data_IF_939572981857
#
_entry.id   IF_939572981857
#
_cell.length_a   1.000
_cell.length_b   1.000
_cell.length_c   1.000
_cell.angle_alpha   90.00
_cell.angle_beta   90.00
_cell.angle_gamma   90.00
#
_symmetry.space_group_name_H-M   'P 1'
#
loop_
_entity.id
_entity.type
_entity.pdbx_description
1 polymer ?
#
# COMPACT_ATOMS: atom_id res chain seq x y z
N UNK A 1 -19.24 -3.75 17.80
CA UNK A 1 -18.39 -3.39 18.33
C UNK A 1 -17.79 -2.01 18.65
N UNK A 2 -17.37 -2.03 19.34
CA UNK A 2 -16.88 0.01 19.56
C UNK A 2 -15.15 -0.65 19.34
N UNK A 3 -14.97 0.67 18.43
CA UNK A 3 -13.48 0.38 17.86
C UNK A 3 -12.80 1.44 17.59
N UNK A 4 -11.68 1.94 18.60
CA UNK A 4 -10.34 2.71 18.12
C UNK A 4 -10.08 2.79 17.53
N UNK A 5 -9.95 3.63 16.13
CA UNK A 5 -9.02 2.92 14.61
C UNK A 5 -7.91 4.18 14.82
N UNK A 6 -6.70 3.72 14.97
CA UNK A 6 -5.55 4.65 15.14
C UNK A 6 -4.91 5.03 14.04
N UNK A 7 -5.14 5.54 13.17
CA UNK A 7 -5.44 6.15 12.04
C UNK A 7 -4.08 7.47 11.98
N UNK A 8 -3.32 7.45 12.90
CA UNK A 8 -2.31 8.65 13.17
C UNK A 8 -1.49 8.73 11.91
N UNK A 9 -1.25 7.78 11.51
CA UNK A 9 0.10 7.51 10.26
C UNK A 9 -0.84 8.07 8.84
N UNK A 10 -2.13 8.40 8.75
CA UNK A 10 -2.75 8.11 7.74
C UNK A 10 -2.47 9.81 6.81
N UNK A 11 -1.72 10.29 6.28
CA UNK A 11 -1.09 11.82 6.31
C UNK A 11 -0.89 11.42 4.14
N UNK A 12 -0.47 9.84 3.78
CA UNK A 12 -0.75 10.06 2.67
C UNK A 12 -0.04 8.41 1.87
N UNK A 13 -0.13 8.88 1.02
CA UNK A 13 -0.02 7.21 -0.16
C UNK A 13 -0.51 5.38 0.68
N UNK A 14 0.04 4.45 0.38
CA UNK A 14 -0.47 3.62 0.86
C UNK A 14 -1.74 3.31 2.20
N UNK A 15 -0.83 3.83 2.92
CA UNK A 15 -1.47 4.18 4.74
C UNK A 15 -3.28 4.61 4.16
N UNK A 16 -3.14 6.14 3.70
CA UNK A 16 -4.02 7.01 3.74
C UNK A 16 -5.37 6.12 2.69
N UNK A 17 -4.99 5.45 1.62
CA UNK A 17 -5.57 4.78 0.94
C UNK A 17 -6.11 3.55 1.46
N UNK A 18 -5.20 2.66 2.44
CA UNK A 18 -5.90 1.70 3.43
C UNK A 18 -7.28 2.56 4.08
N UNK A 19 -7.01 3.70 5.03
CA UNK A 19 -8.01 4.13 5.62
C UNK A 19 -9.14 4.66 5.47
N UNK A 20 -8.76 5.28 3.56
CA UNK A 20 -9.88 5.98 3.09
C UNK A 20 -11.35 4.72 2.57
N UNK A 21 -11.09 3.55 2.52
CA UNK A 21 -11.47 2.87 2.09
C UNK A 21 -12.01 1.59 2.84
N UNK A 22 -11.12 1.40 3.78
CA UNK A 22 -11.42 0.46 5.15
C UNK A 22 -12.84 1.26 6.00
N UNK A 23 -12.77 2.59 5.86
CA UNK A 23 -13.49 2.99 6.57
C UNK A 23 -14.88 3.12 5.61
N UNK A 24 -15.52 3.52 4.77
CA UNK A 24 -16.73 3.12 4.25
C UNK A 24 -17.17 1.74 3.88
N UNK A 25 -16.23 0.74 4.05
CA UNK A 25 -16.48 -0.25 3.72
C UNK A 25 -16.84 -0.86 5.27
N UNK A 26 -16.28 -0.64 6.12
CA UNK A 26 -16.98 -1.22 7.64
C UNK A 26 -18.35 -0.48 7.84
N UNK A 27 -18.53 0.93 7.86
CA UNK A 27 -19.90 1.55 7.61
C UNK A 27 -20.74 0.66 7.04
N UNK A 28 -20.65 0.11 6.08
CA UNK A 28 -21.42 -0.73 5.17
C UNK A 28 -21.76 -2.18 5.55
N UNK A 29 -20.65 -2.88 5.81
CA UNK A 29 -20.76 -3.91 6.25
C UNK A 29 -20.88 -4.92 7.94
N UNK A 30 -20.95 -3.56 8.59
CA UNK A 30 -21.00 -3.55 9.83
C UNK A 30 -21.62 -2.37 10.82
N UNK A 31 -23.34 -2.05 9.91
CA UNK A 31 -23.97 -0.64 10.40
C UNK A 31 -23.72 -0.37 12.18
N UNK A 32 -23.92 -1.33 13.11
CA UNK A 32 -24.00 -1.17 14.08
C UNK A 32 -22.63 -1.15 15.05
N UNK A 33 -21.63 -1.44 14.37
CA UNK A 33 -20.16 -0.89 14.93
C UNK A 33 -19.75 0.60 15.53
N UNK A 34 -19.55 1.09 16.35
CA UNK A 34 -19.10 2.33 16.65
C UNK A 34 -17.51 2.50 16.38
N UNK A 35 -17.14 3.47 15.06
CA UNK A 35 -16.09 3.53 15.45
C UNK A 35 -15.47 5.13 15.38
N UNK A 36 -14.48 5.29 16.77
CA UNK A 36 -14.03 6.40 17.06
C UNK A 36 -12.32 6.69 15.95
N UNK A 37 -12.37 7.41 15.59
CA UNK A 37 -11.16 7.35 14.50
C UNK A 37 -10.35 8.48 14.76
N UNK A 38 -9.10 8.26 14.88
CA UNK A 38 -8.08 9.08 15.45
C UNK A 38 -6.92 9.04 14.18
N UNK A 39 -7.09 10.35 13.63
CA UNK A 39 -6.07 10.89 12.83
C UNK A 39 -5.66 12.33 12.56
N UNK A 40 -4.39 12.83 12.51
CA UNK A 40 -3.19 14.10 12.41
C UNK A 40 -4.70 14.76 12.12
N UNK A 41 -4.48 16.19 11.92
CA UNK A 41 -5.55 17.33 12.27
C UNK A 41 -5.30 17.65 10.67
N UNK A 42 -4.15 17.33 9.93
CA UNK A 42 -3.90 17.92 8.70
C UNK A 42 -3.86 16.78 7.52
N UNK A 43 -4.50 15.53 8.23
CA UNK A 43 -5.39 14.60 7.19
C UNK A 43 -6.86 14.88 6.94
N UNK A 44 -7.14 14.93 5.11
CA UNK A 44 -8.07 15.62 4.85
C UNK A 44 -8.79 13.75 4.56
N UNK A 45 -8.85 12.58 5.43
CA UNK A 45 -9.35 11.37 5.85
C UNK A 45 -10.97 11.61 5.98
N UNK A 46 -11.42 11.54 5.18
CA UNK A 46 -12.86 11.49 5.49
C UNK A 46 -13.47 9.83 6.41
N UNK A 47 -14.26 10.24 7.47
CA UNK A 47 -14.07 9.07 8.10
C UNK A 47 -15.72 7.86 7.89
N UNK A 48 -16.10 8.43 6.87
CA UNK A 48 -17.59 8.03 6.26
C UNK A 48 -18.70 7.80 7.65
N UNK A 49 -18.88 8.83 8.77
CA UNK A 49 -19.98 9.46 9.25
C UNK A 49 -19.52 8.95 10.56
N UNK A 50 -18.48 8.31 10.91
CA UNK A 50 -17.78 7.35 12.10
C UNK A 50 -16.74 8.71 13.16
N UNK A 51 -17.41 8.41 14.18
CA UNK A 51 -16.52 9.63 15.55
C UNK A 51 -14.86 10.01 14.91
N UNK A 52 -14.87 11.30 14.77
CA UNK A 52 -13.57 11.65 14.61
C UNK A 52 -12.81 12.35 15.50
N UNK A 53 -11.57 12.05 15.91
CA UNK A 53 -10.48 12.44 16.84
C UNK A 53 -9.10 13.01 16.32
N UNK A 54 -9.05 13.93 16.49
CA UNK A 54 -7.73 15.01 15.88
C UNK A 54 -6.25 14.81 16.66
N UNK A 55 -5.70 13.60 16.70
CA UNK A 55 -4.55 13.71 17.32
C UNK A 55 -3.92 14.68 16.97
N UNK A 56 -3.18 15.80 18.16
CA UNK A 56 -2.28 16.27 18.19
C UNK A 56 -1.14 16.06 18.73
N UNK A 57 -0.13 16.34 17.34
CA UNK A 57 1.33 15.75 18.06
C UNK A 57 2.28 17.14 17.92
N UNK A 58 3.17 17.04 19.33
CA UNK A 58 4.11 18.23 19.60
C UNK A 58 5.69 17.53 19.18
N UNK A 59 6.49 18.31 18.37
CA UNK A 59 7.85 18.17 17.76
C UNK A 59 7.99 17.63 17.21
N UNK A 60 8.78 16.69 16.34
CA UNK A 60 9.00 15.80 15.32
C UNK A 60 8.43 14.68 15.25
N UNK A 61 7.27 14.50 14.23
CA UNK A 61 6.58 13.45 14.27
C UNK A 61 6.89 12.05 14.01
N UNK A 62 7.92 11.98 14.35
CA UNK A 62 8.87 10.21 14.63
C UNK A 62 9.23 10.04 15.88
N UNK A 63 8.78 11.02 16.88
CA UNK A 63 9.16 11.25 18.19
C UNK A 63 8.00 11.51 18.64
N UNK A 64 7.07 12.46 18.60
CA UNK A 64 5.97 13.19 18.78
C UNK A 64 4.60 11.76 19.01
N UNK A 65 4.63 11.63 17.67
CA UNK A 65 3.46 10.53 17.31
C UNK A 65 3.47 9.43 18.45
N UNK A 66 4.00 8.61 18.55
CA UNK A 66 3.73 7.45 19.44
C UNK A 66 4.06 8.32 21.13
N UNK A 67 4.45 8.97 21.41
CA UNK A 67 4.28 9.81 22.35
C UNK A 67 2.96 10.34 22.89
N UNK A 68 2.26 10.69 21.71
CA UNK A 68 0.66 11.20 21.55
C UNK A 68 -0.32 10.10 21.77
N UNK A 69 0.19 9.57 20.69
CA UNK A 69 -0.81 7.87 20.79
C UNK A 69 -0.91 7.25 21.97
N UNK A 70 0.53 6.79 22.88
CA UNK A 70 0.71 6.47 24.19
C UNK A 70 -0.18 7.28 25.50
N UNK A 71 -0.52 8.49 25.11
CA UNK A 71 -1.43 9.30 26.08
C UNK A 71 -3.01 9.50 25.77
N UNK A 72 -3.17 9.60 24.90
CA UNK A 72 -4.70 10.02 23.96
C UNK A 72 -5.19 8.41 23.68
N UNK A 73 -4.47 7.05 23.32
CA UNK A 73 -5.49 5.94 23.09
C UNK A 73 -5.79 5.31 24.41
N UNK A 74 -5.28 5.05 25.31
CA UNK A 74 -5.85 4.69 26.78
C UNK A 74 -7.17 5.24 27.61
N UNK A 75 -7.29 6.41 27.11
CA UNK A 75 -8.23 7.76 27.36
C UNK A 75 -9.10 7.64 26.79
N UNK A 76 -9.03 7.95 25.38
CA UNK A 76 -9.70 7.42 23.59
C UNK A 76 -10.85 5.64 24.07
N UNK A 77 -9.67 5.05 24.43
CA UNK A 77 -10.49 3.71 24.68
C UNK A 77 -11.52 3.26 25.85
N UNK A 78 -11.15 4.23 26.95
CA UNK A 78 -11.89 4.27 27.91
C UNK A 78 -13.22 5.29 28.10
N UNK A 79 -13.02 6.26 27.48
CA UNK A 79 -14.35 7.53 27.83
C UNK A 79 -15.45 6.65 26.22
N UNK A 80 -14.41 5.67 25.24
CA UNK A 80 -15.67 5.43 23.89
C UNK A 80 -16.27 4.25 24.51
N UNK A 81 -15.52 3.66 26.02
CA UNK A 81 -15.99 2.42 25.83
C UNK A 81 -15.57 1.33 25.06
N UNK A 82 -14.56 1.43 24.47
CA UNK A 82 -14.14 0.61 23.49
C UNK A 82 -13.76 -1.20 23.79
N UNK A 83 -13.71 -1.69 22.83
CA UNK A 83 -13.55 -3.10 23.09
C UNK A 83 -12.44 -3.70 22.41
N UNK A 84 -11.46 -2.76 21.29
CA UNK A 84 -10.72 -2.56 20.87
C UNK A 84 -9.83 -1.66 20.71
N UNK A 85 -8.39 -1.49 19.92
CA UNK A 85 -7.89 -0.45 19.38
C UNK A 85 -7.32 -1.28 18.35
N UNK A 86 -7.62 -0.63 16.86
CA UNK A 86 -6.94 -1.55 15.54
C UNK A 86 -5.77 0.07 15.27
N UNK A 87 -4.30 -0.77 15.27
CA UNK A 87 -3.78 0.47 14.79
C UNK A 87 -3.38 0.21 13.17
N UNK A 88 -3.51 0.89 12.37
CA UNK A 88 -3.76 0.80 10.97
C UNK A 88 -2.28 1.23 10.49
N UNK A 89 -1.19 1.17 11.40
CA UNK A 89 0.15 1.06 11.17
C UNK A 89 0.95 0.94 12.29
N UNK A 90 2.65 -0.12 12.04
CA UNK A 90 2.90 -0.20 13.10
C UNK A 90 3.47 0.85 14.05
N UNK A 91 3.36 2.22 14.08
CA UNK A 91 3.56 3.36 14.67
C UNK A 91 2.25 3.23 15.71
N UNK A 92 1.96 3.02 16.66
CA UNK A 92 0.91 3.39 17.98
C UNK A 92 1.74 3.64 19.29
N UNK A 93 0.80 3.28 19.91
CA UNK A 93 0.70 3.59 21.44
C UNK A 93 2.38 2.43 22.01
N UNK A 94 2.87 3.09 22.85
CA UNK A 94 3.72 2.15 23.45
C UNK A 94 3.71 1.71 24.71
N UNK A 95 2.75 1.44 25.06
CA UNK A 95 1.50 0.65 26.43
C UNK A 95 0.71 0.16 26.42
N UNK A 96 -0.05 -0.58 26.46
CA UNK A 96 -1.38 -1.38 26.66
C UNK A 96 -2.15 -0.39 26.89
N UNK A 97 -3.55 0.27 25.70
CA UNK A 97 -4.31 1.14 26.56
C UNK A 97 -5.40 0.06 27.17
N UNK A 98 -5.17 -1.16 27.63
CA UNK A 98 -6.45 -1.48 28.78
C UNK A 98 -7.38 -2.43 28.01
N UNK A 99 -6.88 -2.00 26.60
CA UNK A 99 -8.34 -3.26 25.64
C UNK A 99 -7.43 -3.90 24.65
N UNK A 100 -7.06 -4.92 23.84
CA UNK A 100 -6.50 -5.79 23.08
C UNK A 100 -6.52 -4.71 21.73
N UNK A 101 -5.18 -5.02 21.35
CA UNK A 101 -4.47 -3.91 20.07
C UNK A 101 -4.19 -5.18 18.98
N UNK A 102 -5.00 -4.81 17.90
CA UNK A 102 -4.63 -5.33 16.46
C UNK A 102 -3.67 -4.31 15.92
N UNK A 103 -2.45 -5.02 15.44
CA UNK A 103 -1.69 -3.67 14.35
C UNK A 103 -1.98 -4.26 12.92
N UNK A 104 -2.32 -3.43 11.98
CA UNK A 104 -2.09 -3.73 10.49
C UNK A 104 -0.17 -3.23 10.00
N UNK A 105 0.16 -4.86 9.28
CA UNK A 105 1.16 -4.43 9.23
C UNK A 105 1.15 -4.93 7.75
N UNK A 106 1.77 -3.53 6.99
CA UNK A 106 1.83 -3.29 5.30
C UNK A 106 3.16 -3.82 4.71
N UNK A 107 4.25 -3.23 5.23
CA UNK A 107 5.72 -4.34 4.91
C UNK A 107 6.34 -4.20 6.38
N UNK A 108 7.81 -4.73 5.99
CA UNK A 108 8.84 -4.44 6.86
C UNK A 108 9.66 -4.09 6.50
N UNK A 109 9.53 -3.25 5.12
CA UNK A 109 11.17 -2.83 3.74
C UNK A 109 12.02 -1.98 4.79
N UNK A 110 12.01 -1.30 6.05
CA UNK A 110 12.83 -0.81 6.83
C UNK A 110 14.22 -2.06 7.30
N UNK A 111 13.88 -3.22 7.27
CA UNK A 111 14.38 -4.16 7.55
C UNK A 111 14.59 -4.80 6.45
N UNK A 112 13.89 -5.06 5.49
CA UNK A 112 14.31 -6.35 4.65
C UNK A 112 15.23 -5.29 3.33
N UNK A 113 15.01 -4.06 3.35
CA UNK A 113 16.09 -3.07 2.18
C UNK A 113 16.59 -1.87 3.08
N UNK A 114 17.09 -2.37 4.42
CA UNK A 114 17.51 -1.41 5.32
C UNK A 114 18.25 -0.24 4.45
N UNK A 115 19.16 -0.58 3.35
CA UNK A 115 19.81 0.26 2.27
C UNK A 115 19.49 1.54 1.68
N UNK A 116 18.44 1.32 1.84
CA UNK A 116 16.94 2.67 1.46
C UNK A 116 17.12 3.77 2.49
N UNK A 117 17.07 3.12 3.88
CA UNK A 117 16.78 3.96 4.62
C UNK A 117 18.07 4.47 5.50
N UNK A 118 18.13 6.02 5.90
CA UNK A 118 19.04 6.41 6.96
C UNK A 118 19.35 5.74 8.17
N UNK A 119 20.70 5.52 8.75
CA UNK A 119 20.44 4.88 10.04
C UNK A 119 19.92 5.49 11.06
N UNK A 120 19.72 6.16 11.53
CA UNK A 120 18.89 7.01 12.42
C UNK A 120 17.29 6.86 12.06
N UNK A 121 16.97 6.85 10.88
CA UNK A 121 15.35 6.29 10.15
C UNK A 121 15.46 5.01 10.80
N UNK A 122 16.08 4.17 10.46
CA UNK A 122 16.15 2.98 10.89
C UNK A 122 15.65 2.24 12.17
N UNK A 123 16.88 3.10 13.08
CA UNK A 123 17.00 2.76 14.58
C UNK A 123 15.61 3.37 15.14
N UNK A 124 15.30 3.97 14.74
CA UNK A 124 13.73 4.81 15.67
C UNK A 124 12.54 3.77 14.70
N UNK A 125 12.75 3.57 13.45
CA UNK A 125 11.29 2.46 13.36
C UNK A 125 11.47 1.52 14.07
N UNK A 126 12.58 0.76 13.82
CA UNK A 126 13.21 -0.18 14.41
C UNK A 126 12.18 -0.56 15.63
N UNK A 127 12.92 0.31 16.81
CA UNK A 127 12.72 0.75 18.05
C UNK A 127 10.88 0.82 18.02
N UNK A 128 10.08 1.95 17.29
CA UNK A 128 8.82 2.24 17.25
C UNK A 128 7.85 1.05 16.78
N UNK A 129 8.58 0.26 16.13
CA UNK A 129 7.38 -1.37 15.54
C UNK A 129 7.83 -2.32 16.09
N UNK A 130 9.14 -2.56 16.75
CA UNK A 130 9.28 -3.65 17.66
C UNK A 130 8.59 -3.04 19.15
N UNK A 131 8.09 -1.88 19.13
CA UNK A 131 7.66 -1.70 20.31
C UNK A 131 5.69 -2.07 20.35
N UNK A 132 5.55 -1.69 18.80
CA UNK A 132 4.37 -1.82 18.77
C UNK A 132 4.18 -3.09 18.38
N UNK A 133 5.24 -3.73 17.99
CA UNK A 133 4.60 -5.63 17.79
C UNK A 133 4.72 -6.20 19.30
N UNK A 134 5.40 -5.64 20.52
CA UNK A 134 5.54 -6.08 21.66
C UNK A 134 4.15 -5.77 22.22
N UNK A 135 3.63 -4.64 22.00
CA UNK A 135 2.06 -4.03 22.68
C UNK A 135 0.92 -4.97 22.04
N UNK A 136 0.91 -5.31 20.88
CA UNK A 136 -0.12 -5.81 20.00
C UNK A 136 -0.56 -7.23 20.71
N UNK A 137 -1.66 -7.37 20.51
CA UNK A 137 -2.44 -9.16 21.16
C UNK A 137 -2.64 -9.49 19.90
N UNK A 138 -2.47 -9.18 18.14
CA UNK A 138 -2.69 -9.95 17.23
C UNK A 138 -2.54 -8.48 16.64
N UNK A 139 -2.21 -9.61 14.48
CA UNK A 139 -1.57 -8.82 13.42
C UNK A 139 -2.87 -8.92 12.61
N UNK A 140 -2.74 -8.20 12.15
CA UNK A 140 -3.12 -8.06 10.12
C UNK A 140 -3.01 -7.50 9.25
N UNK A 141 -1.95 -9.20 8.77
CA UNK A 141 -1.14 -8.64 8.06
C UNK A 141 -1.33 -8.30 6.30
N UNK A 142 -1.05 -7.86 5.64
CA UNK A 142 -1.68 -7.58 3.95
C UNK A 142 -1.65 -8.10 3.13
N UNK A 143 -0.57 -9.20 3.61
CA UNK A 143 -0.12 -10.44 2.77
C UNK A 143 0.56 -11.68 3.33
N UNK A 144 0.52 -12.91 3.08
CA UNK A 144 0.72 -14.19 3.91
C UNK A 144 2.21 -13.94 3.54
N UNK A 145 3.19 -13.09 2.52
CA UNK A 145 4.30 -12.63 2.54
C UNK A 145 4.80 -11.82 3.62
N UNK A 146 3.73 -11.11 3.54
CA UNK A 146 4.34 -9.76 4.90
C UNK A 146 3.41 -10.51 6.45
N UNK A 147 3.24 -11.76 6.52
CA UNK A 147 3.00 -12.28 7.79
C UNK A 147 4.06 -12.95 8.03
N UNK A 148 4.55 -14.12 6.63
CA UNK A 148 5.77 -14.52 7.11
C UNK A 148 7.14 -13.72 7.62
N UNK A 149 7.21 -12.70 6.29
CA UNK A 149 8.14 -11.46 6.84
C UNK A 149 8.16 -11.17 8.91
N UNK A 150 6.89 -10.92 8.92
CA UNK A 150 6.71 -10.45 10.32
C UNK A 150 7.33 -11.37 10.96
N UNK A 151 6.76 -13.22 10.59
CA UNK A 151 7.22 -14.05 11.91
C UNK A 151 8.28 -14.69 11.58
N UNK A 152 9.43 -14.26 10.44
CA UNK A 152 10.22 -14.73 10.66
C UNK A 152 11.36 -13.46 11.49
N UNK A 153 11.23 -12.13 11.05
CA UNK A 153 12.13 -11.16 11.49
C UNK A 153 11.88 -10.98 12.94
N UNK A 154 10.34 -11.29 13.65
CA UNK A 154 9.80 -10.93 14.92
C UNK A 154 9.55 -12.12 15.11
N UNK A 155 10.36 -13.27 15.88
CA UNK A 155 9.76 -14.52 16.17
C UNK A 155 8.58 -14.96 17.74
N UNK A 156 8.68 -13.51 18.22
CA UNK A 156 7.80 -13.82 19.04
C UNK A 156 6.38 -13.20 18.76
N UNK A 157 6.07 -12.79 17.75
CA UNK A 157 4.56 -12.77 17.05
C UNK A 157 4.21 -13.82 16.32
N UNK A 158 4.69 -15.07 16.81
CA UNK A 158 4.11 -16.36 15.93
C UNK A 158 3.03 -16.78 17.18
N UNK A 159 3.16 -16.90 18.66
CA UNK A 159 2.21 -17.09 19.70
C UNK A 159 0.91 -16.10 19.44
N UNK A 160 1.07 -15.02 18.72
CA UNK A 160 -0.08 -14.14 18.98
C UNK A 160 -1.03 -13.79 17.37
N UNK A 161 -2.23 -14.20 17.78
CA UNK A 161 -3.13 -14.48 16.95
C UNK A 161 -3.21 -13.26 15.61
N UNK A 162 -3.44 -13.84 14.37
CA UNK A 162 -3.26 -13.12 13.48
C UNK A 162 -3.85 -13.30 11.82
N UNK A 163 -4.37 -12.49 10.98
CA UNK A 163 -4.63 -12.98 10.10
C UNK A 163 -4.32 -12.35 8.31
N UNK A 164 -4.16 -12.70 7.59
CA UNK A 164 -4.52 -12.28 6.47
C UNK A 164 -5.50 -11.59 6.19
N UNK A 165 -5.52 -10.03 5.46
CA UNK A 165 -6.30 -9.26 5.05
C UNK A 165 -6.16 -8.68 3.68
N UNK A 166 -6.26 -9.55 2.59
CA UNK A 166 -5.64 -8.34 1.58
C UNK A 166 -6.48 -7.15 1.59
N UNK A 167 -6.14 -6.15 0.48
CA UNK A 167 -6.55 -4.87 0.30
C UNK A 167 -7.29 -4.75 -0.84
N UNK A 168 -8.36 -4.08 -0.64
CA UNK A 168 -9.61 -4.28 -1.72
C UNK A 168 -9.32 -3.78 -3.00
N UNK A 169 -9.38 -3.49 -4.29
CA UNK A 169 -9.31 -3.35 -5.63
C UNK A 169 -10.59 -2.72 -6.08
N UNK A 170 -11.74 -2.83 -5.55
CA UNK A 170 -13.48 -2.51 -5.95
C UNK A 170 -13.25 -1.32 -6.09
N UNK A 171 -12.61 -0.51 -5.20
CA UNK A 171 -12.87 1.16 -5.35
C UNK A 171 -12.34 1.46 -7.24
N UNK A 172 -11.34 0.78 -7.54
CA UNK A 172 -10.70 1.06 -8.94
C UNK A 172 -12.07 1.09 -9.96
N UNK A 173 -13.46 -0.11 -10.02
CA UNK A 173 -14.06 0.43 -10.64
C UNK A 173 -14.79 1.80 -11.01
N UNK A 174 -14.57 2.30 -10.02
CA UNK A 174 -15.56 3.94 -9.51
C UNK A 174 -14.21 4.90 -10.57
N UNK A 175 -13.09 4.39 -10.92
CA UNK A 175 -12.42 5.73 -11.94
C UNK A 175 -12.62 5.40 -13.19
N UNK A 176 -12.72 6.97 -13.82
CA UNK A 176 -12.38 7.15 -15.30
C UNK A 176 -11.89 5.49 -15.81
N UNK A 177 -12.83 4.60 -16.39
CA UNK A 177 -12.25 3.76 -17.42
C UNK A 177 -12.40 3.39 -18.62
N UNK A 178 -12.15 4.50 -19.41
CA UNK A 178 -12.06 4.63 -20.86
C UNK A 178 -11.19 3.72 -21.79
N UNK A 179 -11.50 3.43 -22.98
CA UNK A 179 -10.49 3.01 -24.05
C UNK A 179 -9.41 2.62 -23.12
N UNK A 180 -8.12 1.46 -23.35
CA UNK A 180 -6.96 1.49 -22.89
C UNK A 180 -6.41 2.40 -24.45
N UNK A 181 -5.95 4.22 -24.28
CA UNK A 181 -5.81 4.98 -25.53
C UNK A 181 -4.52 5.85 -24.97
N UNK A 182 -4.07 5.69 -23.28
CA UNK A 182 -3.49 6.61 -22.73
C UNK A 182 -1.86 5.73 -22.98
N UNK A 183 -0.59 6.36 -21.96
CA UNK A 183 0.26 5.65 -21.96
C UNK A 183 0.42 4.40 -21.29
N UNK A 184 1.34 3.72 -21.16
CA UNK A 184 1.88 3.10 -19.90
C UNK A 184 2.06 4.03 -18.78
N UNK A 185 1.84 2.88 -17.97
CA UNK A 185 2.18 4.46 -16.18
C UNK A 185 3.13 3.37 -15.35
N UNK A 186 3.84 4.11 -14.77
CA UNK A 186 5.21 3.68 -13.67
C UNK A 186 5.25 4.92 -12.52
N UNK A 187 5.49 4.68 -11.60
CA UNK A 187 5.38 5.30 -10.25
C UNK A 187 7.23 5.65 -10.02
N UNK A 188 7.52 6.45 -9.05
CA UNK A 188 8.99 7.11 -9.18
C UNK A 188 8.26 7.73 -7.53
N UNK A 189 7.55 7.61 -7.14
CA UNK A 189 7.57 8.32 -5.73
C UNK A 189 8.06 7.44 -4.41
N UNK A 190 8.69 6.26 -4.56
CA UNK A 190 9.60 5.63 -4.11
C UNK A 190 10.91 4.76 -4.45
N UNK A 191 12.15 4.40 -4.06
CA UNK A 191 13.62 3.91 -4.50
C UNK A 191 12.38 2.60 -5.34
N UNK A 192 12.01 1.88 -3.99
CA UNK A 192 12.07 0.84 -4.53
C UNK A 192 11.11 0.06 -5.76
N UNK A 193 10.50 1.14 -6.66
CA UNK A 193 9.72 1.19 -7.87
C UNK A 193 10.96 1.05 -8.82
N UNK A 194 11.95 1.07 -8.23
CA UNK A 194 12.91 1.37 -9.53
C UNK A 194 12.53 1.77 -11.28
N UNK A 195 12.17 3.80 -10.88
CA UNK A 195 11.83 4.30 -12.01
C UNK A 195 12.61 4.83 -12.83
N UNK A 196 14.49 4.23 -12.30
CA UNK A 196 15.47 4.61 -13.64
C UNK A 196 15.49 2.85 -14.25
N UNK A 197 15.18 1.81 -13.70
CA UNK A 197 15.09 0.80 -14.83
C UNK A 197 13.72 0.67 -15.24
N UNK A 198 12.82 1.56 -15.40
CA UNK A 198 11.69 1.16 -16.38
C UNK A 198 12.44 2.20 -17.52
N UNK A 199 12.65 3.48 -17.21
CA UNK A 199 13.46 4.11 -18.62
C UNK A 199 14.20 3.71 -18.83
N UNK A 200 15.01 2.86 -18.67
CA UNK A 200 16.45 1.72 -19.36
C UNK A 200 15.81 0.92 -19.87
N UNK A 201 14.94 0.21 -19.42
CA UNK A 201 14.11 -0.57 -20.36
C UNK A 201 13.11 0.19 -22.05
N UNK A 202 13.30 1.45 -21.64
CA UNK A 202 12.35 1.86 -22.63
C UNK A 202 13.48 2.15 -23.45
N UNK A 203 14.71 2.53 -22.83
CA UNK A 203 15.52 2.70 -24.17
C UNK A 203 15.75 1.49 -24.81
N UNK A 204 15.87 0.26 -24.70
CA UNK A 204 15.52 -1.19 -25.28
C UNK A 204 14.74 -0.76 -26.32
N UNK A 205 13.38 -0.96 -25.72
CA UNK A 205 12.30 -0.78 -26.54
C UNK A 205 12.15 0.16 -27.90
N UNK A 206 12.68 1.55 -27.65
CA UNK A 206 12.69 2.49 -28.49
C UNK A 206 14.09 2.01 -29.74
N UNK A 207 14.73 1.07 -29.11
CA UNK A 207 15.69 0.43 -30.28
C UNK A 207 15.15 -0.28 -31.43
N UNK A 208 14.24 -0.87 -30.61
CA UNK A 208 13.70 -2.13 -31.14
C UNK A 208 12.82 -1.82 -32.33
N UNK A 209 12.05 -0.30 -32.64
CA UNK A 209 11.11 0.05 -32.89
C UNK A 209 10.23 1.20 -32.27
N UNK A 210 9.13 1.58 -32.37
CA UNK A 210 8.19 2.68 -31.41
C UNK A 210 7.66 1.95 -30.38
N UNK A 211 8.12 2.37 -28.80
CA UNK A 211 7.63 2.19 -27.53
C UNK A 211 6.31 2.58 -27.49
N UNK A 212 5.83 1.75 -26.40
CA UNK A 212 4.47 2.66 -25.84
C UNK A 212 4.95 4.13 -25.51
N UNK A 213 3.99 5.26 -25.04
CA UNK A 213 4.23 6.31 -24.69
C UNK A 213 3.95 5.82 -22.91
N UNK A 214 4.69 6.36 -22.22
CA UNK A 214 5.13 6.12 -20.79
C UNK A 214 5.07 7.23 -20.05
N UNK A 215 3.83 7.43 -19.11
CA UNK A 215 4.13 8.05 -18.40
C UNK A 215 4.79 7.55 -16.86
N UNK A 216 5.45 8.47 -16.16
CA UNK A 216 6.00 8.30 -14.92
C UNK A 216 5.69 8.96 -14.02
N UNK A 217 4.83 8.64 -13.01
CA UNK A 217 3.95 9.67 -12.06
C UNK A 217 4.85 9.39 -10.65
N UNK A 218 4.49 10.78 -9.75
CA UNK A 218 4.94 10.76 -8.26
C UNK A 218 6.55 10.81 -7.81
N UNK A 219 7.15 11.48 -9.34
CA UNK A 219 8.41 12.14 -9.15
C UNK A 219 8.14 13.63 -8.40
N UNK A 220 9.08 13.72 -7.94
CA UNK A 220 9.56 15.52 -7.48
C UNK A 220 11.34 15.54 -6.59
N UNK A 221 11.14 16.99 -7.38
CA UNK A 221 12.64 17.60 -6.55
C UNK A 221 13.62 17.18 -7.34
N UNK A 222 14.88 16.83 -6.70
CA UNK A 222 15.71 16.33 -7.74
C UNK A 222 15.30 15.40 -8.36
N UNK A 223 14.84 14.31 -8.22
CA UNK A 223 14.90 12.53 -8.26
C UNK A 223 13.83 12.61 -9.81
N UNK A 224 13.29 13.97 -9.61
CA UNK A 224 12.59 14.48 -11.11
C UNK A 224 14.00 14.78 -11.86
N UNK A 225 14.25 16.09 -11.95
CA UNK A 225 15.48 16.44 -12.21
C UNK A 225 16.43 15.49 -13.19
N UNK A 226 17.01 14.57 -12.23
CA UNK A 226 18.02 13.30 -12.20
C UNK A 226 17.40 12.43 -13.23
N UNK A 227 16.12 12.11 -13.70
CA UNK A 227 15.27 11.64 -14.30
C UNK A 227 15.46 11.42 -15.61
N UNK A 228 14.72 13.36 -15.53
CA UNK A 228 14.57 14.43 -16.48
C UNK A 228 15.85 14.59 -17.53
N UNK A 229 17.19 14.48 -17.05
CA UNK A 229 18.64 13.74 -17.42
C UNK A 229 18.62 12.47 -17.79
N UNK A 230 18.44 11.62 -17.41
CA UNK A 230 18.53 10.40 -17.80
C UNK A 230 17.34 9.86 -19.58
N UNK A 231 16.61 10.64 -19.09
CA UNK A 231 15.55 10.31 -20.07
C UNK A 231 15.98 11.32 -21.51
N UNK A 232 16.83 12.59 -21.30
CA UNK A 232 17.34 13.54 -22.53
C UNK A 232 18.57 12.72 -22.63
N UNK A 233 19.25 12.50 -21.96
CA UNK A 233 20.44 11.65 -22.37
C UNK A 233 20.51 10.09 -23.38
N UNK A 234 19.19 9.75 -23.00
CA UNK A 234 18.61 8.05 -23.54
C UNK A 234 17.97 8.70 -24.79
N UNK A 235 17.55 9.80 -25.37
CA UNK A 235 16.92 10.15 -26.48
C UNK A 235 15.49 9.77 -26.32
N UNK A 236 14.76 9.57 -25.36
CA UNK A 236 13.34 9.23 -24.91
C UNK A 236 12.28 9.93 -24.78
N UNK A 237 12.64 11.76 -24.67
CA UNK A 237 11.99 12.52 -24.59
C UNK A 237 10.47 12.72 -25.37
N UNK A 238 10.54 12.21 -26.60
CA UNK A 238 9.10 12.03 -27.35
C UNK A 238 8.03 10.62 -26.94
N UNK A 239 8.80 9.85 -26.00
CA UNK A 239 8.03 8.37 -25.32
C UNK A 239 8.06 8.93 -24.16
N UNK A 240 8.89 9.69 -23.34
CA UNK A 240 8.41 9.50 -21.52
C UNK A 240 8.26 11.10 -20.99
N UNK A 241 6.92 10.83 -20.36
CA UNK A 241 6.35 11.86 -19.88
C UNK A 241 6.44 11.65 -18.33
N UNK A 242 7.51 12.52 -17.44
CA UNK A 242 7.48 12.56 -15.98
C UNK A 242 6.65 13.64 -15.44
N UNK A 243 5.86 13.22 -14.55
CA UNK A 243 5.03 13.96 -13.63
C UNK A 243 5.19 13.96 -11.90
N UNK A 244 4.99 14.93 -11.56
CA UNK A 244 4.85 14.79 -10.07
C UNK A 244 3.91 13.97 -9.64
N UNK A 245 3.89 13.91 -8.15
CA UNK A 245 2.20 13.73 -7.77
C UNK A 245 0.84 14.22 -7.97
N UNK A 246 0.49 13.33 -9.08
CA UNK A 246 -0.72 14.09 -8.83
C UNK A 246 -2.17 14.10 -8.34
N UNK A 247 -2.67 15.07 -8.39
CA UNK A 247 -4.07 14.97 -7.62
C UNK A 247 -4.89 13.61 -8.03
N UNK A 248 -5.51 12.94 -7.11
CA UNK A 248 -6.24 11.53 -7.07
C UNK A 248 -7.41 11.48 -7.99
N UNK A 249 -8.09 12.59 -8.69
CA UNK A 249 -8.58 12.62 -9.78
C UNK A 249 -7.99 12.57 -11.33
N UNK A 250 -6.48 13.46 -11.07
CA UNK A 250 -5.85 13.04 -12.28
C UNK A 250 -5.40 12.02 -12.50
N UNK A 251 -5.00 10.87 -11.33
CA UNK A 251 -4.29 9.98 -11.23
C UNK A 251 -5.26 8.72 -11.86
N UNK A 252 -6.40 9.13 -11.25
CA UNK A 252 -7.49 7.85 -11.61
C UNK A 252 -8.09 7.99 -12.98
N UNK A 253 -7.89 8.92 -13.81
CA UNK A 253 -8.19 9.36 -15.04
C UNK A 253 -7.04 8.56 -15.60
N UNK A 254 -5.46 9.23 -15.62
CA UNK A 254 -4.38 8.93 -15.98
C UNK A 254 -3.75 6.87 -16.29
N UNK A 255 -4.41 7.10 -14.70
CA UNK A 255 -4.72 5.36 -14.57
C UNK A 255 -5.27 4.41 -15.35
N UNK A 256 -6.52 5.56 -15.23
CA UNK A 256 -8.19 4.40 -15.69
C UNK A 256 -7.96 4.18 -17.69
N UNK A 257 -6.95 5.33 -18.28
CA UNK A 257 -7.06 5.51 -19.38
C UNK A 257 -5.37 4.31 -20.16
N UNK A 258 -4.67 3.86 -18.72
CA UNK A 258 -3.51 3.57 -18.88
C UNK A 258 -3.28 1.96 -20.01
N UNK A 259 -2.87 1.73 -21.27
CA UNK A 259 -2.47 0.64 -21.42
C UNK A 259 -1.95 -0.37 -21.21
N UNK A 260 -1.11 -0.10 -20.28
CA UNK A 260 0.07 -0.99 -19.38
C UNK A 260 0.24 -0.35 -17.88
N UNK A 261 0.57 -1.31 -17.13
CA UNK A 261 0.59 -1.10 -15.89
C UNK A 261 2.36 -1.51 -15.64
N UNK A 262 3.14 -0.78 -15.19
CA UNK A 262 4.93 -1.48 -15.04
C UNK A 262 4.99 -0.70 -13.14
N UNK A 263 5.17 -1.99 -12.41
CA UNK A 263 5.35 -2.11 -11.27
C UNK A 263 6.75 -2.67 -11.03
N UNK A 264 7.46 -2.61 -11.48
CA UNK A 264 8.80 -3.44 -10.77
C UNK A 264 9.64 -2.90 -9.68
N UNK A 265 8.95 -3.41 -8.73
CA UNK A 265 9.21 -3.06 -7.40
C UNK A 265 10.08 -3.88 -6.49
N UNK A 266 11.15 -4.24 -6.35
CA UNK A 266 11.91 -4.70 -5.24
C UNK A 266 11.71 -5.20 -3.80
N UNK A 267 10.62 -4.92 -3.60
CA UNK A 267 9.63 -4.84 -2.00
C UNK A 267 8.40 -4.94 -1.99
N UNK A 268 6.98 -4.85 -1.51
CA UNK A 268 5.93 -4.85 -1.32
C UNK A 268 5.03 -5.68 -0.29
N UNK A 269 4.57 -5.15 0.27
CA UNK A 269 3.63 -6.24 1.17
C UNK A 269 2.38 -6.61 0.32
N UNK A 270 2.15 -5.54 -0.75
CA UNK A 270 0.62 -6.20 -1.33
C UNK A 270 1.09 -5.99 -2.51
N UNK A 271 1.02 -4.34 -3.25
CA UNK A 271 0.85 -3.47 -4.44
C UNK A 271 -0.14 -3.23 -4.94
N UNK A 272 -0.93 -2.25 -4.34
CA UNK A 272 -2.19 -1.47 -5.04
C UNK A 272 -2.48 -1.91 -6.55
N UNK A 273 -1.39 -0.91 -7.31
CA UNK A 273 -1.36 -0.74 -8.25
C UNK A 273 -1.72 -2.36 -9.43
N UNK A 274 -1.33 -3.14 -8.41
CA UNK A 274 -1.24 -4.44 -9.19
C UNK A 274 -2.86 -4.70 -9.59
N UNK A 275 -3.41 -5.25 -8.14
CA UNK A 275 -5.07 -5.37 -8.20
C UNK A 275 -5.73 -4.50 -8.97
N UNK A 276 -5.36 -3.44 -8.54
CA UNK A 276 -6.28 -2.06 -9.79
C UNK A 276 -6.00 -2.49 -10.77
N UNK A 277 -4.90 -2.35 -11.84
CA UNK A 277 -4.36 -2.80 -12.72
C UNK A 277 -5.66 -3.64 -13.48
N UNK A 278 -4.98 -4.87 -12.57
CA UNK A 278 -5.97 -6.25 -13.14
C UNK A 278 -7.36 -5.62 -13.03
N UNK A 279 -8.15 -5.25 -11.98
CA UNK A 279 -9.40 -5.16 -11.75
C UNK A 279 -9.83 -4.47 -13.19
N UNK A 280 -9.29 -3.67 -13.74
CA UNK A 280 -9.51 -2.27 -14.59
C UNK A 280 -9.33 -3.50 -16.13
N UNK A 281 -8.99 -4.48 -16.35
CA UNK A 281 -8.33 -5.16 -17.35
C UNK A 281 -7.04 -4.92 -18.16
N UNK A 282 -6.28 -4.36 -17.39
CA UNK A 282 -4.76 -3.60 -17.88
C UNK A 282 -3.81 -5.10 -17.87
N UNK A 283 -3.23 -4.98 -18.76
CA UNK A 283 -1.82 -5.97 -18.77
C UNK A 283 -1.09 -5.31 -17.55
N UNK A 284 -0.62 -6.28 -17.11
CA UNK A 284 0.21 -5.92 -15.67
C UNK A 284 1.73 -6.52 -15.78
N UNK A 285 3.22 -5.51 -15.42
CA UNK A 285 4.46 -6.08 -15.58
C UNK A 285 4.91 -6.00 -14.11
N UNK A 286 5.34 -6.86 -13.27
CA UNK A 286 6.08 -6.65 -12.06
C UNK A 286 7.34 -7.05 -11.97
N UNK A 287 8.27 -6.91 -10.94
CA UNK A 287 9.69 -7.16 -10.64
C UNK A 287 9.44 -8.78 -9.89
N UNK A 288 10.66 -9.48 -9.78
CA UNK A 288 10.63 -10.37 -9.07
C UNK A 288 10.12 -10.49 -7.50
N UNK A 289 9.45 -9.37 -7.16
CA UNK A 289 8.96 -9.24 -5.38
C UNK A 289 8.11 -10.37 -5.45
N UNK A 290 8.01 -11.22 -4.33
CA UNK A 290 7.41 -12.35 -4.01
C UNK A 290 6.02 -12.06 -3.47
N UNK A 291 5.75 -10.26 -3.11
CA UNK A 291 4.66 -10.04 -2.56
C UNK A 291 3.87 -9.94 -3.32
N UNK A 292 3.96 -8.60 -4.45
CA UNK A 292 3.49 -8.80 -5.79
C UNK A 292 3.02 -9.78 -6.77
N UNK A 293 4.25 -11.14 -6.38
CA UNK A 293 3.47 -12.00 -7.20
C UNK A 293 2.47 -13.36 -6.69
N UNK A 294 2.50 -13.19 -4.98
CA UNK A 294 1.49 -13.58 -4.50
C UNK A 294 0.16 -12.94 -4.68
N UNK A 295 0.12 -11.52 -4.82
CA UNK A 295 -1.13 -10.62 -4.73
C UNK A 295 -1.19 -10.65 -6.54
N UNK A 296 -0.82 -11.19 -7.23
CA UNK A 296 -1.46 -11.48 -9.04
C UNK A 296 -1.50 -12.62 -9.19
N UNK A 297 -1.07 -13.92 -8.28
CA UNK A 297 -1.44 -15.43 -8.67
C UNK A 297 -0.99 -15.70 -9.86
N UNK A 298 -0.23 -15.42 -10.64
CA UNK A 298 0.34 -15.89 -12.19
C UNK A 298 -0.74 -14.99 -13.41
N UNK A 299 -1.30 -13.81 -12.86
CA UNK A 299 -2.15 -13.40 -13.56
C UNK A 299 -1.22 -11.36 -14.02
N UNK A 300 -0.65 -11.36 -13.64
CA UNK A 300 0.60 -10.34 -13.64
C UNK A 300 1.72 -10.79 -14.67
N UNK A 301 2.57 -10.38 -15.80
CA UNK A 301 3.91 -10.82 -16.11
C UNK A 301 5.12 -10.43 -15.17
N UNK A 302 5.64 -11.16 -15.07
CA UNK A 302 6.76 -11.47 -13.81
C UNK A 302 7.76 -11.03 -14.69
N UNK A 303 8.58 -9.97 -14.80
CA UNK A 303 10.25 -9.87 -15.32
C UNK A 303 11.29 -10.99 -14.43
N UNK A 304 12.00 -11.37 -15.26
CA UNK A 304 13.25 -12.73 -14.65
C UNK A 304 13.75 -11.94 -13.53
N UNK A 305 14.53 -10.82 -13.31
CA UNK A 305 15.39 -10.18 -12.83
C UNK A 305 15.40 -8.85 -12.85
N UNK A 306 15.81 -8.04 -11.85
CA UNK A 306 15.13 -6.63 -12.17
C UNK A 306 16.50 -5.63 -13.19
N UNK A 307 16.87 -6.54 -14.34
CA UNK A 307 17.40 -5.27 -15.49
C UNK A 307 17.01 -4.88 -16.47
N UNK A 308 16.88 -4.20 -17.07
CA UNK A 308 16.67 -3.52 -17.99
C UNK A 308 15.99 -4.76 -19.37
N UNK A 309 16.58 -5.48 -19.87
CA UNK A 309 16.40 -6.32 -20.72
C UNK A 309 15.20 -6.93 -20.14
N UNK A 310 15.14 -7.45 -18.83
CA UNK A 310 14.22 -8.59 -18.56
C UNK A 310 13.00 -8.05 -17.99
N UNK A 311 13.36 -6.68 -18.21
CA UNK A 311 12.00 -5.72 -17.64
C UNK A 311 11.27 -5.57 -19.41
N UNK A 312 11.68 -5.19 -20.41
CA UNK A 312 11.94 -4.96 -21.62
C UNK A 312 11.27 -6.38 -22.51
N UNK A 313 11.89 -7.47 -21.75
CA UNK A 313 11.18 -8.87 -22.30
C UNK A 313 9.99 -8.74 -22.22
N UNK A 314 9.13 -8.64 -20.21
CA UNK A 314 8.16 -8.79 -19.71
C UNK A 314 7.49 -7.68 -20.52
N UNK A 315 7.19 -6.38 -20.84
CA UNK A 315 6.77 -5.16 -21.34
C UNK A 315 6.25 -6.13 -22.74
N UNK A 316 7.14 -6.31 -23.23
CA UNK A 316 6.81 -7.23 -25.06
C UNK A 316 5.42 -8.45 -24.74
N UNK A 317 6.14 -8.59 -23.58
CA UNK A 317 5.14 -10.28 -23.60
C UNK A 317 3.73 -9.92 -22.29
N UNK A 318 3.59 -8.59 -21.77
CA UNK A 318 2.56 -8.34 -21.46
C UNK A 318 1.89 -7.16 -22.59
N UNK A 319 2.32 -6.82 -23.28
CA UNK A 319 1.52 -6.04 -24.29
C UNK A 319 0.73 -7.16 -25.49
N UNK A 320 1.32 -8.31 -25.67
CA UNK A 320 1.07 -9.65 -26.30
C UNK A 320 -0.27 -10.37 -26.00
N UNK A 321 -0.48 -9.94 -24.08
CA UNK A 321 -1.48 -10.52 -23.80
C UNK A 321 -2.97 -10.28 -24.52
N UNK A 322 -3.44 -11.67 -24.86
CA UNK A 322 -5.15 -11.86 -25.43
C UNK A 322 -6.17 -11.19 -23.97
N UNK A 323 -7.41 -11.10 -24.68
CA UNK A 323 -8.46 -10.90 -23.88
C UNK A 323 -8.57 -11.49 -22.77
N UNK A 324 -8.67 -12.91 -23.44
CA UNK A 324 -8.98 -14.10 -22.33
C UNK A 324 -8.49 -13.77 -20.91
N UNK A 325 -6.64 -13.41 -21.42
CA UNK A 325 -5.74 -13.63 -20.19
C UNK A 325 -6.39 -12.29 -19.53
N UNK A 326 -6.44 -11.34 -19.72
CA UNK A 326 -6.97 -9.72 -19.04
C UNK A 326 -8.53 -9.99 -18.39
N UNK A 327 -9.01 -10.71 -19.08
CA UNK A 327 -10.73 -11.10 -18.20
C UNK A 327 -10.11 -12.14 -17.01
N UNK A 328 -9.27 -13.39 -17.26
CA UNK A 328 -8.84 -14.10 -16.09
C UNK A 328 -8.14 -13.11 -15.29
N UNK A 329 -7.55 -11.81 -15.26
CA UNK A 329 -7.00 -11.78 -14.58
C UNK A 329 -8.00 -10.45 -13.65
N UNK A 330 -8.97 -9.71 -14.24
CA UNK A 330 -10.19 -8.84 -13.72
C UNK A 330 -10.95 -10.00 -13.20
N UNK A 331 -11.54 -10.80 -13.13
CA UNK A 331 -11.65 -11.87 -12.59
C UNK A 331 -11.52 -12.59 -11.36
N UNK A 332 -9.82 -13.08 -11.23
CA UNK A 332 -9.24 -13.07 -10.17
C UNK A 332 -8.88 -11.43 -9.01
N UNK A 333 -8.85 -10.30 -9.88
CA UNK A 333 -8.38 -9.34 -8.96
C UNK A 333 -10.35 -8.59 -8.43
N UNK A 334 -11.17 -9.32 -9.03
CA UNK A 334 -12.96 -8.96 -8.53
C UNK A 334 -12.89 -9.49 -7.11
N UNK A 335 -11.66 -10.79 -6.72
CA UNK A 335 -11.75 -11.78 -5.54
C UNK A 335 -11.48 -10.56 -4.45
N UNK A 336 -10.55 -9.17 -4.71
CA UNK A 336 -9.92 -8.34 -3.60
C UNK A 336 -11.03 -7.38 -3.09
N UNK A 337 -11.65 -7.47 -1.84
CA UNK A 337 -12.99 -6.55 -2.10
C UNK A 337 -12.59 -5.52 -0.54
N UNK A 338 -12.86 -4.42 -0.22
CA UNK A 338 -12.73 -3.86 0.99
C UNK A 338 -13.82 -4.33 1.99
N UNK A 339 -14.76 -4.21 1.61
CA UNK A 339 -15.62 -5.44 2.35
C UNK A 339 -14.77 -7.04 3.26
N UNK A 340 -14.49 -7.57 2.28
CA UNK A 340 -13.61 -8.79 2.56
C UNK A 340 -12.57 -8.42 3.72
N UNK A 341 -12.13 -7.28 3.47
CA UNK A 341 -10.53 -6.57 3.98
C UNK A 341 -11.30 -6.21 5.65
N UNK A 342 -12.36 -5.96 5.79
CA UNK A 342 -13.21 -5.08 7.10
C UNK A 342 -13.66 -6.59 7.46
N UNK A 343 -14.01 -7.34 6.86
CA UNK A 343 -14.58 -9.07 7.13
C UNK A 343 -13.58 -9.66 8.12
N UNK A 344 -12.61 -9.76 7.85
CA UNK A 344 -11.23 -10.52 8.31
C UNK A 344 -10.85 -10.09 9.65
N UNK A 345 -10.58 -8.35 9.19
CA UNK A 345 -9.72 -7.58 9.84
C UNK A 345 -10.55 -7.63 11.31
N UNK A 346 -12.13 -7.31 11.17
CA UNK A 346 -12.57 -7.39 12.74
C UNK A 346 -13.10 -8.86 12.99
N UNK A 347 -13.15 -9.99 12.09
CA UNK A 347 -12.34 -11.34 12.86
C UNK A 347 -11.84 -11.66 13.54
N UNK A 348 -10.68 -10.75 13.08
CA UNK A 348 -9.67 -10.70 14.52
C UNK A 348 -9.60 -10.03 15.58
N UNK A 349 -10.27 -9.07 15.56
CA UNK A 349 -10.85 -8.14 16.58
C UNK A 349 -11.94 -9.01 17.67
N UNK A 350 -12.36 -9.56 16.91
CA UNK A 350 -13.34 -10.43 18.02
C UNK A 350 -12.67 -11.81 18.31
N UNK A 351 -11.91 -12.46 18.18
CA UNK A 351 -11.33 -12.92 19.00
C UNK A 351 -10.05 -12.67 19.63
N UNK A 352 -9.86 -11.51 19.57
CA UNK A 352 -8.95 -11.08 20.62
C UNK A 352 -9.86 -10.61 21.76
N UNK A 353 -11.21 -9.94 21.74
CA UNK A 353 -11.87 -9.50 22.85
C UNK A 353 -12.64 -10.50 23.49
N UNK A 354 -12.88 -11.90 22.18
CA UNK A 354 -13.28 -13.41 23.31
C UNK A 354 -12.28 -13.73 24.33
N UNK A 355 -11.43 -14.03 23.67
CA UNK A 355 -10.03 -14.85 24.20
C UNK A 355 -9.89 -13.65 25.45
N UNK A 356 -10.18 -12.87 25.42
CA UNK A 356 -9.54 -12.18 26.78
C UNK A 356 -10.74 -12.44 28.09
N UNK A 357 -11.80 -12.69 28.38
CA UNK A 357 -12.45 -12.99 29.21
C UNK A 357 -12.50 -14.55 29.57
#
# INVERSE_FOLDING_TARGET
>A
MRVVVDAASAELGGIRTYVEHLLPAWATAFPDDELLVVVPPSAGVETAGHQRHELRVRGPAVVGRPLAQTRELPRLARAHRADAVLATNPTTTLRRPGVPVAVVVHDLRHELRSEQFSRGRRALRWAAYGRAYAVADGFVAVSQRTLDDLHRLHPATTSKPAVVAHHGADHAHTWPAPERSGPAIAFGHHTNKNPRLVVDAWALLARDGDPPHLLVTGLSGEARTAMAAQVASLGLAPWVELAPYLPEPEFHAAFGRAELVVFPSDLEGFGLPVVEGMALGKPVVLGPDPGTAEVAAGHAVIASDLSPDALADAVRRAMALGPERLEAAAAHAASFTWERTVRETRSLLERLVGGGR
#
